data_IF_254862572421
#
_entry.id   IF_254862572421
#
_cell.length_a   1.000
_cell.length_b   1.000
_cell.length_c   1.000
_cell.angle_alpha   90.00
_cell.angle_beta   90.00
_cell.angle_gamma   90.00
#
_symmetry.space_group_name_H-M   'P 1'
#
loop_
_entity.id
_entity.type
_entity.pdbx_description
1 polymer ?
#
# COMPACT_ATOMS: atom_id res chain seq x y z
N UNK A 1 -3.80 14.85 19.78
CA UNK A 1 -3.91 14.19 19.13
C UNK A 1 -3.76 14.26 17.81
N UNK A 2 -3.02 13.08 17.50
CA UNK A 2 -2.88 13.05 16.05
C UNK A 2 -3.77 11.97 15.37
N UNK A 3 -4.31 12.29 14.17
CA UNK A 3 -5.06 11.71 13.20
C UNK A 3 -4.70 10.77 12.38
N UNK A 4 -3.51 11.73 11.94
CA UNK A 4 -2.63 10.84 10.55
C UNK A 4 -1.36 11.04 10.85
N UNK A 5 -0.41 9.47 11.05
CA UNK A 5 0.39 10.03 11.64
C UNK A 5 1.54 9.22 10.26
N UNK A 6 2.00 10.01 9.43
CA UNK A 6 2.92 9.29 8.46
C UNK A 6 2.04 8.65 7.54
N UNK A 7 1.35 9.14 7.10
CA UNK A 7 0.25 8.27 5.86
C UNK A 7 -0.72 7.50 6.61
N UNK A 8 -0.13 6.82 8.22
CA UNK A 8 -1.01 5.56 8.96
C UNK A 8 -2.09 6.52 9.84
N UNK A 9 -3.19 6.03 9.26
CA UNK A 9 -4.58 5.82 10.53
C UNK A 9 -4.66 5.84 11.88
N UNK A 10 -4.04 6.61 12.46
CA UNK A 10 -3.72 6.39 14.08
C UNK A 10 -5.03 5.15 14.88
N UNK A 11 -6.50 5.38 14.25
CA UNK A 11 -7.18 4.62 14.91
C UNK A 11 -7.39 3.24 14.33
N UNK A 12 -6.71 2.63 13.24
CA UNK A 12 -6.66 1.58 12.99
C UNK A 12 -6.02 1.02 14.19
N UNK A 13 -4.97 1.33 15.29
CA UNK A 13 -4.22 0.73 16.18
C UNK A 13 -4.98 0.99 17.28
N UNK A 14 -6.27 1.42 17.43
CA UNK A 14 -7.10 1.31 18.99
C UNK A 14 -7.37 0.05 19.00
N UNK A 15 -7.61 -0.59 20.25
CA UNK A 15 -7.60 -1.77 20.96
C UNK A 15 -9.62 -2.20 20.67
N UNK A 16 -10.31 -0.55 20.70
CA UNK A 16 -11.78 -1.03 20.26
C UNK A 16 -12.05 -1.27 18.75
N UNK A 17 -11.53 -0.06 17.77
CA UNK A 17 -11.19 -0.52 16.62
C UNK A 17 -10.97 -2.10 16.12
N UNK A 18 -9.90 -2.68 16.94
CA UNK A 18 -9.56 -3.95 16.25
C UNK A 18 -10.01 -4.94 16.92
N UNK A 19 -11.17 -4.95 18.18
CA UNK A 19 -12.17 -5.79 18.43
C UNK A 19 -13.38 -5.55 17.84
N UNK A 20 -13.64 -4.35 17.36
CA UNK A 20 -14.73 -4.80 16.32
C UNK A 20 -14.85 -4.91 14.92
N UNK A 21 -13.57 -5.24 14.67
CA UNK A 21 -12.97 -5.88 13.28
C UNK A 21 -12.80 -7.45 13.63
N UNK A 22 -12.50 -7.93 14.57
CA UNK A 22 -12.68 -9.20 14.99
C UNK A 22 -13.84 -10.32 14.48
N UNK A 23 -15.06 -9.33 14.77
CA UNK A 23 -16.45 -9.71 14.67
C UNK A 23 -16.35 -10.11 12.61
N UNK A 24 -15.30 -9.86 11.79
CA UNK A 24 -15.53 -9.78 10.42
C UNK A 24 -14.22 -11.05 10.15
N UNK A 25 -13.50 -10.92 10.19
CA UNK A 25 -12.17 -11.67 9.88
C UNK A 25 -10.51 -11.09 11.19
N UNK A 26 -9.26 -11.66 10.42
CA UNK A 26 -8.40 -11.12 11.30
C UNK A 26 -7.86 -9.74 11.45
N UNK A 27 -8.51 -8.93 12.16
CA UNK A 27 -7.89 -7.53 12.48
C UNK A 27 -6.38 -7.19 11.79
N UNK A 28 -5.44 -8.23 11.97
CA UNK A 28 -4.36 -7.98 10.85
C UNK A 28 -4.13 -7.71 9.17
N UNK A 29 -5.46 -8.28 8.87
CA UNK A 29 -5.21 -8.22 7.38
C UNK A 29 -5.99 -7.76 7.12
N UNK A 30 -7.62 -7.25 7.82
CA UNK A 30 -8.45 -6.65 7.63
C UNK A 30 -8.31 -5.07 7.59
N UNK A 31 -7.49 -4.51 8.64
CA UNK A 31 -6.80 -3.31 9.02
C UNK A 31 -5.31 -3.01 8.75
N UNK A 32 -4.83 -3.81 7.81
CA UNK A 32 -3.82 -3.75 7.19
C UNK A 32 -3.90 -2.44 5.86
N UNK A 33 -2.62 -1.90 5.75
CA UNK A 33 -2.43 -0.70 5.12
C UNK A 33 -2.14 -1.52 3.31
N UNK A 34 -3.16 -1.43 2.71
CA UNK A 34 -3.59 -2.22 1.36
C UNK A 34 -2.44 -1.62 0.23
N UNK A 35 -1.74 -0.34 0.00
CA UNK A 35 -0.85 0.35 -0.30
C UNK A 35 -0.62 1.56 -0.52
N UNK A 36 0.49 1.49 -0.14
CA UNK A 36 1.31 2.95 -0.64
C UNK A 36 1.98 3.13 -1.81
N UNK A 37 2.00 4.02 -2.30
CA UNK A 37 2.53 4.75 -3.70
C UNK A 37 3.90 4.64 -3.74
N UNK A 38 4.95 3.87 -4.14
CA UNK A 38 6.31 3.75 -4.67
C UNK A 38 6.41 5.55 -4.63
N UNK A 39 7.07 6.24 -4.42
CA UNK A 39 7.78 7.85 -4.44
C UNK A 39 9.37 7.63 -4.26
N UNK A 40 9.91 7.92 -5.41
CA UNK A 40 11.73 7.62 -5.54
C UNK A 40 12.10 8.99 -4.67
N UNK A 41 12.96 8.30 -4.30
CA UNK A 41 13.75 9.59 -2.97
C UNK A 41 12.79 9.88 -1.77
N UNK A 42 11.65 9.21 -1.75
CA UNK A 42 10.62 9.30 0.04
C UNK A 42 11.06 7.90 0.12
N UNK A 43 9.91 6.88 0.03
CA UNK A 43 9.87 5.94 0.01
C UNK A 43 10.42 4.35 -1.16
N UNK A 44 10.78 5.17 -1.76
CA UNK A 44 11.42 4.15 -2.65
C UNK A 44 12.97 4.43 -3.41
N UNK A 45 13.85 3.99 -3.48
CA UNK A 45 14.95 3.91 -4.35
C UNK A 45 15.05 4.93 -5.47
N UNK A 46 15.77 5.91 -5.54
CA UNK A 46 15.73 6.64 -6.73
C UNK A 46 15.55 8.55 -6.17
N UNK A 47 15.97 9.78 -7.06
CA UNK A 47 15.92 10.80 -6.79
C UNK A 47 15.16 11.67 -6.68
N UNK A 48 14.88 12.24 -5.68
CA UNK A 48 13.01 12.77 -5.73
C UNK A 48 12.89 14.05 -7.05
N UNK A 49 14.17 14.44 -7.31
CA UNK A 49 14.14 15.71 -7.98
C UNK A 49 13.68 15.16 -9.63
N UNK A 50 14.15 13.65 -9.19
CA UNK A 50 13.77 13.21 -11.33
C UNK A 50 12.56 12.69 -10.75
N UNK A 51 11.55 12.69 -10.04
CA UNK A 51 10.71 11.80 -9.76
C UNK A 51 9.40 13.11 -10.08
N UNK A 52 9.93 14.85 -9.53
CA UNK A 52 9.18 15.14 -9.46
C UNK A 52 9.17 15.68 -10.77
N UNK A 53 9.87 15.65 -11.69
CA UNK A 53 9.88 16.67 -12.85
C UNK A 53 8.82 15.29 -13.59
N UNK A 54 8.51 14.18 -14.06
CA UNK A 54 7.50 13.35 -14.51
C UNK A 54 7.19 11.88 -13.55
N UNK A 55 6.30 12.70 -12.66
CA UNK A 55 5.64 11.96 -11.69
C UNK A 55 4.93 11.07 -12.22
N UNK A 56 4.19 10.71 -13.75
CA UNK A 56 3.52 10.15 -14.31
C UNK A 56 4.47 8.77 -15.13
N UNK A 57 5.66 9.11 -15.18
CA UNK A 57 6.24 7.81 -15.75
C UNK A 57 6.38 7.14 -14.58
N UNK A 58 6.56 7.62 -13.14
CA UNK A 58 6.32 6.28 -12.34
C UNK A 58 5.42 5.33 -12.03
N UNK A 59 4.19 6.54 -11.90
CA UNK A 59 2.82 5.47 -12.09
C UNK A 59 2.00 4.75 -13.13
N UNK A 60 3.23 5.46 -14.29
CA UNK A 60 2.09 4.24 -15.32
C UNK A 60 3.08 3.00 -15.31
N UNK A 61 4.12 3.12 -14.67
CA UNK A 61 4.82 2.02 -14.76
C UNK A 61 4.63 1.15 -13.34
N UNK A 62 3.86 1.41 -12.49
CA UNK A 62 3.01 0.55 -11.69
C UNK A 62 1.82 0.51 -11.94
N UNK A 63 1.50 0.85 -13.17
CA UNK A 63 -0.06 0.54 -13.65
C UNK A 63 0.33 -0.72 -14.89
N UNK A 64 1.76 -0.96 -15.49
CA UNK A 64 1.97 -1.70 -16.61
C UNK A 64 2.19 -2.84 -15.55
N UNK A 65 2.75 -2.70 -14.63
CA UNK A 65 3.30 -3.76 -13.34
C UNK A 65 2.18 -4.63 -12.71
N UNK A 66 0.73 -4.16 -12.80
CA UNK A 66 -1.16 -4.46 -12.26
C UNK A 66 -1.21 -5.16 -13.89
N UNK A 67 -1.40 -4.51 -15.11
CA UNK A 67 -1.70 -5.14 -15.91
C UNK A 67 -0.74 -6.43 -16.16
N UNK A 68 0.26 -6.50 -16.01
CA UNK A 68 1.02 -7.79 -16.20
C UNK A 68 0.83 -8.77 -15.20
N UNK A 69 0.47 -8.42 -14.22
CA UNK A 69 0.11 -9.32 -13.00
C UNK A 69 0.97 -9.82 -12.15
N UNK A 70 2.13 -8.75 -12.21
CA UNK A 70 3.62 -8.63 -11.47
C UNK A 70 3.67 -7.68 -10.12
N UNK A 71 2.38 -7.03 -10.15
CA UNK A 71 2.27 -5.97 -9.03
C UNK A 71 2.01 -6.60 -7.46
N UNK A 72 3.67 -6.69 -6.67
CA UNK A 72 3.40 -7.62 -5.15
C UNK A 72 2.63 -7.28 -4.46
N UNK A 73 1.91 -5.87 -4.58
CA UNK A 73 1.23 -5.40 -3.39
C UNK A 73 -0.47 -5.35 -4.55
N UNK A 74 -0.70 -5.90 -4.93
CA UNK A 74 -1.92 -5.93 -5.59
C UNK A 74 -2.73 -7.36 -4.81
N UNK A 75 -3.91 -6.80 -3.98
CA UNK A 75 -4.92 -7.36 -3.37
C UNK A 75 -6.38 -8.12 -4.09
N UNK A 76 -6.52 -9.45 -3.75
CA UNK A 76 -5.72 -10.56 -3.24
C UNK A 76 -4.62 -10.74 -3.79
N UNK A 77 -3.63 -10.96 -3.38
CA UNK A 77 -2.34 -11.04 -3.65
C UNK A 77 -2.63 -12.64 -4.84
N UNK A 78 -2.34 -12.50 -6.27
CA UNK A 78 -2.28 -14.27 -7.11
C UNK A 78 -1.69 -14.71 -6.67
N UNK A 79 -2.20 -15.60 -5.74
CA UNK A 79 -0.78 -16.94 -5.60
C UNK A 79 -0.92 -17.51 -6.77
N UNK A 80 0.49 -17.24 -7.62
CA UNK A 80 0.44 -17.90 -8.73
C UNK A 80 0.19 -19.30 -9.02
N UNK A 81 -0.37 -18.58 -10.38
CA UNK A 81 -0.99 -20.53 -11.01
C UNK A 81 0.34 -21.19 -11.24
N UNK A 82 0.45 -22.14 -10.05
CA UNK A 82 1.24 -23.08 -10.02
C UNK A 82 0.69 -24.05 -11.37
N UNK A 83 1.08 -23.93 -12.42
CA UNK A 83 1.43 -25.06 -13.56
C UNK A 83 3.12 -25.76 -13.66
#
# INVERSE_FOLDING_TARGET
MTIINKGHMTSLDSPEVRALTSRYGDPKELLAEDWVPEIPGINAPGRYEDYAKDPWKTVSMIFKKVEEGKYEYFYPMEKGKGK
#
